data_IF_867318447352
#
_entry.id   IF_867318447352
#
_cell.length_a   1.000
_cell.length_b   1.000
_cell.length_c   1.000
_cell.angle_alpha   90.00
_cell.angle_beta   90.00
_cell.angle_gamma   90.00
#
_symmetry.space_group_name_H-M   'P 1'
#
loop_
_entity.id
_entity.type
_entity.pdbx_description
1 polymer ?
#
# COMPACT_ATOMS: atom_id res chain seq x y z
N UNK A 1 -21.65 -0.16 7.81
CA UNK A 1 -20.63 0.64 6.95
C UNK A 1 -19.76 -0.87 6.50
N UNK A 2 -19.86 -0.90 5.11
CA UNK A 2 -18.78 -1.95 4.75
C UNK A 2 -17.67 -1.87 4.88
N UNK A 3 -16.59 -2.54 5.71
CA UNK A 3 -15.26 -2.24 6.31
C UNK A 3 -14.42 -2.37 4.96
N UNK A 4 -14.53 -3.56 4.04
CA UNK A 4 -13.63 -2.97 2.54
C UNK A 4 -14.15 -1.74 1.67
N UNK A 5 -14.95 -0.65 2.02
CA UNK A 5 -15.71 -0.08 1.56
C UNK A 5 -14.65 1.02 1.58
N UNK A 6 -14.59 0.76 3.53
CA UNK A 6 -13.88 2.21 4.07
C UNK A 6 -11.86 2.16 4.04
N UNK A 7 -11.44 0.69 3.95
CA UNK A 7 -10.18 0.13 3.17
C UNK A 7 -10.34 0.68 1.91
N UNK A 8 -10.85 0.86 0.52
CA UNK A 8 -10.70 1.29 -0.52
C UNK A 8 -11.02 1.92 -0.59
N UNK A 9 -11.62 3.55 0.39
CA UNK A 9 -11.63 4.97 0.31
C UNK A 9 -10.35 5.47 0.89
N UNK A 10 -9.51 4.17 1.76
CA UNK A 10 -8.00 4.60 2.32
C UNK A 10 -6.63 4.80 1.57
N UNK A 11 -7.28 3.87 0.15
CA UNK A 11 -6.27 3.23 -0.35
C UNK A 11 -6.53 4.72 -1.62
N UNK A 12 -7.43 5.58 -1.57
CA UNK A 12 -7.12 6.81 -2.52
C UNK A 12 -5.91 8.06 -2.17
N UNK A 13 -4.82 7.64 -2.85
CA UNK A 13 -3.82 8.88 -2.99
C UNK A 13 -3.47 10.31 -3.80
N UNK A 14 -3.17 10.91 -3.50
CA UNK A 14 -2.43 11.89 -4.51
C UNK A 14 -1.83 11.79 -5.27
N UNK A 15 -1.09 10.32 -5.30
CA UNK A 15 -0.01 9.91 -5.91
C UNK A 15 -0.14 9.25 -7.29
N UNK A 16 -0.43 8.60 -7.91
CA UNK A 16 -1.36 7.74 -8.65
C UNK A 16 -0.66 6.08 -8.80
N UNK A 17 0.83 6.37 -8.81
CA UNK A 17 1.57 5.09 -7.99
C UNK A 17 1.25 4.41 -6.61
N UNK A 18 1.34 4.87 -6.06
CA UNK A 18 0.29 4.94 -4.60
C UNK A 18 -1.09 4.34 -4.74
N UNK A 19 -1.63 5.01 -5.43
CA UNK A 19 -2.80 4.73 -5.81
C UNK A 19 -3.43 3.51 -6.29
N UNK A 20 -2.59 3.30 -7.68
CA UNK A 20 -2.75 2.09 -7.78
C UNK A 20 -2.41 0.70 -7.21
N UNK A 21 -0.87 1.24 -6.54
CA UNK A 21 -0.41 0.06 -6.12
C UNK A 21 -1.26 -0.41 -5.02
N UNK A 22 -1.62 0.31 -4.00
CA UNK A 22 -2.76 0.30 -2.88
C UNK A 22 -4.10 -0.31 -2.86
N UNK A 23 -4.83 -0.34 -4.17
CA UNK A 23 -6.16 -0.28 -4.69
C UNK A 23 -5.55 -1.62 -5.44
N UNK A 24 -4.62 -2.27 -6.38
CA UNK A 24 -4.47 -3.30 -6.59
C UNK A 24 -4.12 -4.40 -5.44
N UNK A 25 -3.59 -4.11 -4.49
CA UNK A 25 -3.15 -5.22 -3.39
C UNK A 25 -4.27 -5.65 -2.72
N UNK A 26 -5.18 -4.46 -2.43
CA UNK A 26 -6.96 -4.32 -1.73
C UNK A 26 -7.76 -5.54 -2.41
N UNK A 27 -7.60 -5.27 -4.03
CA UNK A 27 -8.45 -6.34 -4.54
C UNK A 27 -8.07 -7.38 -5.18
N UNK A 28 -6.70 -7.86 -4.80
CA UNK A 28 -6.14 -9.03 -5.84
C UNK A 28 -5.31 -9.88 -4.40
N UNK A 29 -5.07 -9.11 -3.18
CA UNK A 29 -4.22 -9.60 -2.51
C UNK A 29 -4.46 -9.72 -1.26
N UNK A 30 -5.50 -8.64 -0.82
CA UNK A 30 -5.85 -8.50 1.04
C UNK A 30 -6.48 -9.50 1.51
N UNK A 31 -7.41 -9.56 0.78
CA UNK A 31 -8.57 -10.92 0.89
C UNK A 31 -7.60 -12.47 1.26
N UNK A 32 -7.16 -12.40 0.38
CA UNK A 32 -6.00 -14.03 0.40
C UNK A 32 -5.11 -13.88 1.45
N UNK A 33 -4.51 -12.26 1.58
CA UNK A 33 -3.62 -12.48 2.97
C UNK A 33 -3.36 -12.97 4.18
N UNK A 34 -2.55 -13.33 4.70
CA UNK A 34 -2.80 -14.02 6.18
C UNK A 34 -3.01 -12.62 7.06
N UNK A 35 -3.47 -12.91 8.50
CA UNK A 35 -3.66 -12.09 9.16
C UNK A 35 -2.67 -11.17 10.27
N UNK A 36 -1.21 -11.69 9.58
CA UNK A 36 -0.22 -10.65 9.98
C UNK A 36 -0.21 -9.81 8.77
N UNK A 37 -0.04 -10.51 7.39
CA UNK A 37 -0.05 -9.43 6.46
C UNK A 37 -1.20 -8.32 6.33
N UNK A 38 -2.05 -9.00 6.35
CA UNK A 38 -3.26 -8.09 6.61
C UNK A 38 -3.24 -6.43 7.21
N UNK A 39 -2.74 -6.86 9.03
CA UNK A 39 -2.36 -6.11 9.76
C UNK A 39 -1.11 -5.26 9.00
N UNK A 40 0.08 -5.17 8.59
CA UNK A 40 0.88 -4.76 7.79
C UNK A 40 0.23 -3.75 7.03
N UNK A 41 -1.07 -4.44 6.12
CA UNK A 41 -0.76 -3.35 5.43
C UNK A 41 -2.07 -2.24 5.63
N UNK A 42 -2.45 -2.37 6.93
CA UNK A 42 -3.00 -1.56 7.61
C UNK A 42 -2.60 -0.81 8.25
N UNK A 43 -1.60 -1.16 8.85
CA UNK A 43 -0.23 -0.20 9.01
C UNK A 43 0.43 0.57 8.01
N UNK A 44 0.35 0.33 6.77
CA UNK A 44 0.39 1.13 5.77
C UNK A 44 0.00 1.89 5.45
N UNK A 45 -1.67 1.87 5.75
CA UNK A 45 -2.72 2.64 5.04
C UNK A 45 -2.61 3.97 6.31
N UNK A 46 -2.21 3.76 7.76
CA UNK A 46 -2.02 5.04 8.58
C UNK A 46 -0.82 5.70 8.21
N UNK A 47 -0.06 5.34 7.26
CA UNK A 47 1.51 6.08 6.57
C UNK A 47 0.76 7.44 5.91
N UNK A 48 1.43 8.64 6.08
CA UNK A 48 1.28 9.80 5.09
C UNK A 48 1.97 9.10 3.65
N UNK A 49 1.42 9.55 2.31
CA UNK A 49 1.95 9.58 1.30
C UNK A 49 3.54 9.92 0.77
N UNK A 50 4.42 10.97 1.71
CA UNK A 50 5.17 11.61 2.14
C UNK A 50 6.63 10.20 1.95
N UNK A 51 6.19 9.05 3.07
CA UNK A 51 6.99 8.33 3.82
C UNK A 51 6.81 6.75 3.02
N UNK A 52 5.70 6.84 2.14
CA UNK A 52 5.17 5.58 1.05
C UNK A 52 6.31 5.57 0.36
N UNK A 53 6.20 7.11 -0.49
CA UNK A 53 6.98 6.98 -1.31
C UNK A 53 8.28 7.31 -1.26
N UNK A 54 8.98 7.93 0.38
CA UNK A 54 10.15 7.46 0.45
C UNK A 54 10.40 6.30 0.91
N UNK A 55 9.65 5.20 1.16
CA UNK A 55 10.02 3.53 1.70
C UNK A 55 10.15 2.74 0.06
N UNK A 56 9.03 3.42 -0.53
CA UNK A 56 8.91 2.61 -2.36
C UNK A 56 10.29 3.07 -2.66
N UNK A 57 10.21 4.28 -2.79
CA UNK A 57 12.30 4.62 -3.56
C UNK A 57 13.23 3.81 -2.92
N UNK A 58 13.43 4.06 -1.35
CA UNK A 58 14.48 3.02 -0.97
C UNK A 58 14.77 1.80 -1.10
N UNK A 59 13.20 1.07 -1.52
CA UNK A 59 12.56 -0.62 -1.87
C UNK A 59 13.77 -0.42 -3.06
N UNK A 60 13.07 0.20 -4.17
CA UNK A 60 13.76 0.66 -5.79
C UNK A 60 14.89 0.39 -5.50
N UNK A 61 15.95 1.64 -5.01
CA UNK A 61 17.00 1.19 -4.74
C UNK A 61 17.81 0.07 -4.12
N UNK A 62 17.17 -0.61 -2.68
CA UNK A 62 18.08 -1.53 -3.07
C UNK A 62 17.87 -2.79 -3.95
N UNK A 63 16.92 -2.91 -4.40
CA UNK A 63 16.57 -3.97 -5.63
C UNK A 63 17.17 -3.55 -6.90
N UNK A 64 17.12 -2.58 -7.09
CA UNK A 64 17.95 -2.14 -8.27
C UNK A 64 19.68 -1.46 -7.92
N UNK A 65 20.42 -2.29 -7.13
CA UNK A 65 22.01 -1.97 -7.63
C UNK A 65 21.85 -2.34 -9.29
N UNK A 66 21.87 -1.23 -9.97
CA UNK A 66 22.84 -0.87 -11.28
C UNK A 66 22.71 0.77 -11.10
N UNK A 67 23.57 0.89 -10.66
CA UNK A 67 24.45 2.58 -10.89
C UNK A 67 23.86 3.83 -11.14
#
# INVERSE_FOLDING_TARGET
MDELAKLKWQCRRGTRELDLLLNDYLDNRFIKANPEDQRYFLEILNLEDSILLARIDQLAKRLGGVD
#
